data_IF_730650830445
#
_entry.id   IF_730650830445
#
_cell.length_a   1.000
_cell.length_b   1.000
_cell.length_c   1.000
_cell.angle_alpha   90.00
_cell.angle_beta   90.00
_cell.angle_gamma   90.00
#
_symmetry.space_group_name_H-M   'P 1'
#
loop_
_entity.id
_entity.type
_entity.pdbx_description
1 polymer ?
#
# COMPACT_ATOMS: atom_id res chain seq x y z
N UNK A 1 -14.52 34.79 0.74
CA UNK A 1 -13.83 33.53 1.88
C UNK A 1 -12.45 34.43 1.75
N UNK A 2 -11.38 34.44 3.36
CA UNK A 2 -10.63 34.81 3.73
C UNK A 2 -9.11 34.31 3.48
N UNK A 3 -9.28 33.65 1.79
CA UNK A 3 -7.46 33.39 1.27
C UNK A 3 -6.48 34.15 1.65
N UNK A 4 -6.59 35.32 1.10
CA UNK A 4 -5.29 35.91 1.61
C UNK A 4 -4.78 36.60 3.24
N UNK A 5 -5.50 36.05 3.92
CA UNK A 5 -5.03 36.37 5.36
C UNK A 5 -4.33 35.24 5.87
N UNK A 6 -4.15 34.43 5.67
CA UNK A 6 -3.31 32.89 6.31
C UNK A 6 -1.84 33.31 6.32
N UNK A 7 -1.70 32.78 7.67
CA UNK A 7 0.15 32.98 7.81
C UNK A 7 0.54 31.89 7.13
N UNK A 8 2.02 31.79 7.28
CA UNK A 8 3.41 30.90 6.57
C UNK A 8 2.78 29.47 7.33
N UNK A 9 2.49 30.10 8.49
CA UNK A 9 2.76 28.51 8.98
C UNK A 9 1.00 27.69 8.90
N UNK A 10 0.11 28.46 8.98
CA UNK A 10 -0.89 28.14 8.77
C UNK A 10 -0.88 27.44 7.25
N UNK A 11 -0.52 27.76 6.01
CA UNK A 11 -0.15 27.41 5.04
C UNK A 11 0.72 26.03 4.75
N UNK A 12 1.51 26.14 5.51
CA UNK A 12 2.62 25.00 6.05
C UNK A 12 1.80 23.77 6.55
N UNK A 13 1.36 24.03 7.50
CA UNK A 13 0.13 23.37 8.26
C UNK A 13 -0.75 22.18 7.56
N UNK A 14 -1.69 22.71 6.40
CA UNK A 14 -2.50 22.50 5.55
C UNK A 14 -1.92 22.54 4.42
N UNK A 15 -0.48 22.31 4.17
CA UNK A 15 0.25 21.35 3.33
C UNK A 15 0.67 19.87 3.82
N UNK A 16 0.79 20.24 5.50
CA UNK A 16 1.48 18.89 5.97
C UNK A 16 0.16 17.88 6.09
N UNK A 17 -0.82 18.44 6.35
CA UNK A 17 -1.86 17.85 6.81
C UNK A 17 -2.22 16.87 5.18
N UNK A 18 -2.02 17.48 3.88
CA UNK A 18 -2.07 16.74 2.69
C UNK A 18 -0.87 15.95 2.24
N UNK A 19 0.07 15.40 2.66
CA UNK A 19 1.40 15.02 2.66
C UNK A 19 1.68 14.09 3.24
N UNK A 20 2.67 12.69 2.55
CA UNK A 20 2.35 11.53 3.21
C UNK A 20 4.08 11.47 2.73
N UNK A 21 5.10 11.54 3.84
CA UNK A 21 6.18 12.29 3.60
C UNK A 21 7.54 10.87 4.49
N UNK A 22 6.47 9.93 4.32
CA UNK A 22 7.21 8.17 4.69
C UNK A 22 6.74 8.37 5.79
N UNK A 23 5.83 6.94 5.81
CA UNK A 23 5.30 6.43 6.92
C UNK A 23 5.44 4.56 6.89
N UNK A 24 5.18 4.18 7.44
CA UNK A 24 5.45 2.23 7.93
C UNK A 24 4.08 1.99 8.31
N UNK A 25 3.48 1.60 7.65
CA UNK A 25 2.06 1.12 7.71
C UNK A 25 2.19 -0.61 7.34
N UNK A 26 1.28 -1.35 8.51
CA UNK A 26 0.95 -2.77 8.36
C UNK A 26 0.08 -2.76 6.98
N UNK A 27 0.22 -4.24 6.53
CA UNK A 27 -0.48 -4.49 5.56
C UNK A 27 -1.35 -6.20 6.29
N UNK A 28 -2.35 -6.24 5.78
CA UNK A 28 -3.33 -7.05 5.69
C UNK A 28 -3.21 -8.21 4.28
N UNK A 29 -2.55 -9.26 4.30
CA UNK A 29 -2.25 -10.11 2.65
C UNK A 29 -3.01 -11.23 2.66
N UNK A 30 -4.15 -11.33 1.29
CA UNK A 30 -4.48 -12.23 0.81
C UNK A 30 -3.64 -13.52 0.81
N UNK A 31 -3.85 -14.71 1.74
CA UNK A 31 -2.94 -15.73 1.67
C UNK A 31 -3.72 -16.77 1.09
N UNK A 32 -5.01 -17.23 0.24
CA UNK A 32 -5.33 -17.78 -0.36
C UNK A 32 -5.26 -17.03 -2.14
N UNK A 33 -4.29 -16.00 -2.01
CA UNK A 33 -3.98 -15.67 -3.19
C UNK A 33 -2.77 -16.48 -4.05
N UNK A 34 -2.43 -16.99 -5.21
CA UNK A 34 -0.93 -17.50 -5.33
C UNK A 34 0.43 -15.87 -5.31
N UNK A 35 -0.17 -14.96 -5.53
CA UNK A 35 0.81 -14.18 -5.23
C UNK A 35 1.35 -13.71 -3.90
N UNK A 36 0.34 -14.02 -2.48
CA UNK A 36 0.75 -14.33 -1.24
C UNK A 36 1.01 -15.29 -0.60
N UNK A 37 1.16 -16.71 -1.39
CA UNK A 37 1.51 -18.13 -0.76
C UNK A 37 3.18 -18.11 -0.51
N UNK A 38 3.38 -18.36 0.80
CA UNK A 38 5.20 -18.78 1.19
C UNK A 38 4.66 -17.16 2.48
N UNK A 39 4.33 -16.17 2.04
CA UNK A 39 4.62 -15.33 3.00
C UNK A 39 4.36 -15.17 4.52
N UNK A 40 3.61 -16.00 4.97
CA UNK A 40 3.43 -16.92 6.03
C UNK A 40 4.22 -17.37 6.51
N UNK A 41 5.59 -17.63 6.15
CA UNK A 41 6.63 -18.45 6.43
C UNK A 41 7.81 -17.40 6.98
N UNK A 42 7.65 -16.42 6.18
CA UNK A 42 8.51 -15.05 6.22
C UNK A 42 7.89 -13.97 7.37
N UNK A 43 7.18 -13.95 7.81
CA UNK A 43 6.84 -13.53 8.79
C UNK A 43 5.63 -14.03 9.69
N UNK A 44 5.42 -13.88 10.83
CA UNK A 44 4.37 -13.80 11.81
C UNK A 44 3.18 -14.00 10.69
N UNK A 45 2.07 -14.90 10.93
CA UNK A 45 0.85 -14.44 10.31
C UNK A 45 0.40 -13.21 9.61
N UNK A 46 -0.03 -13.50 8.46
CA UNK A 46 -0.68 -12.78 7.15
C UNK A 46 -0.81 -11.41 7.98
N UNK A 47 0.29 -11.21 7.45
CA UNK A 47 0.46 -9.49 7.57
C UNK A 47 2.48 -9.42 7.28
N UNK A 48 1.90 -7.93 6.57
CA UNK A 48 3.76 -7.48 6.32
C UNK A 48 3.37 -5.89 6.45
N UNK A 49 4.79 -5.46 6.23
CA UNK A 49 4.26 -3.91 5.98
C UNK A 49 5.16 -3.14 5.06
N UNK A 50 4.55 -1.66 4.78
CA UNK A 50 5.34 -0.94 3.21
C UNK A 50 6.01 0.31 4.16
N UNK A 51 6.97 0.92 3.38
CA UNK A 51 7.25 2.12 3.10
C UNK A 51 6.34 3.23 2.09
N UNK A 52 5.12 3.67 2.68
CA UNK A 52 4.17 4.41 2.19
C UNK A 52 4.91 5.67 1.92
N UNK A 53 5.04 6.23 0.73
CA UNK A 53 5.39 7.32 0.42
C UNK A 53 4.76 8.13 -0.96
N UNK A 54 3.67 7.98 -0.89
CA UNK A 54 2.89 8.43 -2.20
C UNK A 54 1.69 9.05 -1.41
N UNK A 55 0.92 10.04 -1.74
CA UNK A 55 -0.13 10.47 -1.02
C UNK A 55 -1.33 9.86 -1.68
N UNK A 56 -1.38 8.30 -2.61
CA UNK A 56 -2.53 7.93 -2.91
C UNK A 56 -2.15 6.03 -2.75
N UNK A 57 -3.01 5.39 -2.34
CA UNK A 57 -2.96 3.73 -2.52
C UNK A 57 -3.59 3.37 -4.03
N UNK A 58 -3.64 2.68 -4.20
CA UNK A 58 -4.45 1.53 -5.31
C UNK A 58 -6.25 1.45 -4.72
N UNK A 59 -7.21 2.37 -5.88
CA UNK A 59 -8.61 2.45 -5.22
C UNK A 59 -8.61 0.93 -5.69
N UNK A 60 -9.20 0.25 -4.48
CA UNK A 60 -9.77 -1.24 -4.76
C UNK A 60 -11.72 -0.92 -5.40
N UNK A 61 -11.57 -2.07 -6.95
CA UNK A 61 -12.68 -2.32 -7.32
C UNK A 61 -13.12 -3.84 -7.83
N UNK A 62 -14.21 -3.93 -8.78
CA UNK A 62 -14.80 -5.40 -8.86
C UNK A 62 -14.18 -5.43 -9.78
N UNK A 63 -13.37 -4.69 -10.62
CA UNK A 63 -12.35 -5.46 -11.69
C UNK A 63 -11.41 -5.64 -11.48
N UNK A 64 -10.19 -5.49 -10.41
CA UNK A 64 -8.93 -5.80 -9.61
C UNK A 64 -9.38 -6.76 -8.67
N UNK A 65 -8.66 -7.57 -8.67
CA UNK A 65 -8.38 -8.49 -7.32
C UNK A 65 -6.94 -7.98 -6.17
N UNK A 66 -7.59 -7.36 -5.40
CA UNK A 66 -7.10 -7.09 -4.14
C UNK A 66 -6.10 -7.96 -3.35
N UNK A 67 -5.09 -8.20 -3.60
CA UNK A 67 -4.19 -9.46 -2.79
C UNK A 67 -3.38 -8.48 -1.10
N UNK A 68 -3.05 -7.64 -1.25
CA UNK A 68 -2.56 -6.96 0.42
C UNK A 68 -3.46 -5.19 0.07
N UNK A 69 -4.28 -5.14 1.24
CA UNK A 69 -4.46 -4.10 1.26
C UNK A 69 -3.35 -3.44 2.78
N UNK A 70 -3.92 -2.28 2.92
CA UNK A 70 -3.99 -1.67 4.30
C UNK A 70 -4.76 -2.12 4.94
N UNK A 71 -4.28 -2.04 6.65
CA UNK A 71 -5.24 -2.94 8.05
C UNK A 71 -6.35 -1.37 7.71
N UNK A 72 -8.02 -2.18 7.73
CA UNK A 72 -8.47 -0.98 7.99
C UNK A 72 -8.90 -0.08 9.52
N UNK A 73 -8.40 -0.17 9.85
CA UNK A 73 -7.79 0.14 11.29
C UNK A 73 -6.29 0.36 11.23
N UNK A 74 -5.36 1.06 10.44
CA UNK A 74 -4.45 1.13 10.25
C UNK A 74 -3.76 1.95 11.24
N UNK A 75 -2.54 1.77 12.13
CA UNK A 75 -2.10 2.43 12.53
C UNK A 75 -0.18 3.17 11.79
N UNK A 76 -0.10 4.17 11.67
CA UNK A 76 1.70 4.41 11.47
C UNK A 76 2.33 3.58 12.58
N UNK A 77 3.35 2.54 12.33
CA UNK A 77 4.18 1.84 13.13
C UNK A 77 5.31 2.71 12.97
N UNK A 78 5.53 3.88 12.36
CA UNK A 78 6.37 4.71 12.11
C UNK A 78 6.06 5.87 11.54
N UNK A 79 6.94 7.40 10.79
CA UNK A 79 6.66 7.90 10.68
C UNK A 79 5.48 9.46 10.98
N UNK A 80 4.83 10.22 10.00
CA UNK A 80 3.82 10.89 10.12
C UNK A 80 3.28 10.95 9.05
N UNK A 81 2.12 10.93 9.43
CA UNK A 81 0.64 11.40 8.30
C UNK A 81 -0.30 11.83 9.24
N UNK A 82 -1.42 12.42 8.50
CA UNK A 82 -2.50 12.99 9.28
C UNK A 82 -3.64 11.71 9.21
N UNK A 83 -4.45 12.53 9.99
CA UNK A 83 -5.53 11.17 10.17
C UNK A 83 -6.20 11.04 9.04
N UNK A 84 -6.63 11.88 9.17
CA UNK A 84 -7.43 12.09 7.35
C UNK A 84 -6.90 11.24 6.55
N UNK A 85 -5.49 11.46 6.15
CA UNK A 85 -4.61 10.97 5.14
C UNK A 85 -4.50 9.37 5.79
N UNK A 86 -4.47 8.96 6.83
CA UNK A 86 -4.93 7.51 7.17
C UNK A 86 -5.60 7.06 6.53
N UNK A 87 -6.91 7.61 7.07
CA UNK A 87 -8.35 7.29 6.99
C UNK A 87 -8.41 6.95 5.49
N UNK A 88 -8.14 8.06 4.26
CA UNK A 88 -7.61 7.74 3.04
C UNK A 88 -6.86 6.34 2.30
N UNK A 89 -5.79 6.25 2.96
CA UNK A 89 -5.21 5.29 2.89
C UNK A 89 -5.48 3.69 3.50
N UNK A 90 -6.17 3.92 4.18
CA UNK A 90 -6.72 2.58 4.76
C UNK A 90 -7.79 1.88 3.85
N UNK A 91 -8.53 2.72 3.17
CA UNK A 91 -9.29 2.27 2.09
C UNK A 91 -9.52 1.75 1.28
N UNK A 92 -7.24 1.94 0.63
CA UNK A 92 -6.85 1.27 -0.69
C UNK A 92 -6.02 -0.25 -0.27
N UNK A 93 -5.73 -0.31 -1.82
CA UNK A 93 -4.86 -1.60 -1.94
C UNK A 93 -3.74 -1.09 -2.37
N UNK A 94 -2.53 -2.08 -1.28
CA UNK A 94 -1.26 -2.16 -1.78
C UNK A 94 -0.58 -3.04 -2.62
N UNK A 95 -1.07 -3.88 -2.92
CA UNK A 95 -0.92 -4.86 -3.80
C UNK A 95 -1.84 -4.99 -4.79
N UNK A 96 -2.51 -4.67 -6.03
CA UNK A 96 -3.81 -5.23 -6.62
C UNK A 96 -3.21 -5.97 -8.12
N UNK A 97 -3.81 -7.20 -8.80
CA UNK A 97 -4.06 -7.94 -9.92
C UNK A 97 -4.92 -7.35 -10.76
N UNK A 98 -5.00 -6.34 -12.51
CA UNK A 98 -5.72 -6.35 -13.09
C UNK A 98 -5.80 -7.25 -14.17
N UNK A 99 -6.87 -7.98 -15.12
CA UNK A 99 -6.75 -8.25 -16.41
C UNK A 99 -6.73 -7.50 -17.40
N UNK A 100 -6.28 -7.10 -18.32
CA UNK A 100 -5.82 -6.11 -19.34
C UNK A 100 -5.94 -7.39 -20.77
N UNK A 101 -7.04 -7.31 -21.39
CA UNK A 101 -7.42 -8.02 -22.68
C UNK A 101 -6.78 -9.45 -22.27
N UNK A 102 -5.88 -9.72 -22.89
CA UNK A 102 -5.36 -11.40 -22.86
C UNK A 102 -4.01 -11.03 -21.42
N UNK A 103 -3.17 -10.09 -21.34
CA UNK A 103 -2.69 -10.15 -20.05
C UNK A 103 -3.15 -9.80 -18.92
N UNK A 104 -2.31 -9.26 -17.89
CA UNK A 104 -2.20 -9.45 -16.76
C UNK A 104 -1.57 -8.25 -16.20
N UNK A 105 -1.78 -7.03 -15.63
CA UNK A 105 -1.06 -5.93 -14.79
C UNK A 105 -1.21 -6.37 -13.45
N UNK A 106 -0.21 -6.49 -12.66
CA UNK A 106 0.29 -6.02 -11.43
C UNK A 106 0.79 -5.45 -10.89
N UNK A 107 0.26 -4.50 -9.67
CA UNK A 107 0.40 -2.91 -9.62
C UNK A 107 0.84 -3.22 -7.82
N UNK A 108 1.88 -2.48 -7.43
CA UNK A 108 1.97 -1.99 -6.07
C UNK A 108 1.87 -0.35 -6.17
N UNK A 109 1.33 -0.44 -5.01
CA UNK A 109 1.42 1.16 -4.23
C UNK A 109 2.42 1.81 -4.04
N UNK A 110 3.68 1.34 -3.86
CA UNK A 110 5.42 1.86 -3.61
C UNK A 110 6.06 0.95 -3.99
N UNK A 111 7.88 0.75 -3.68
CA UNK A 111 8.61 -0.03 -3.48
C UNK A 111 8.19 -1.48 -2.87
N UNK A 112 8.26 -2.51 -3.99
CA UNK A 112 7.78 -3.83 -2.47
C UNK A 112 9.16 -4.26 -2.09
N UNK A 113 10.27 -3.58 -2.72
CA UNK A 113 12.06 -4.06 -2.69
C UNK A 113 12.63 -2.93 -1.59
N UNK A 114 11.83 -2.04 -0.90
CA UNK A 114 12.38 -1.27 -0.06
C UNK A 114 13.31 -1.66 0.68
N UNK A 115 15.18 -1.26 0.15
CA UNK A 115 16.22 -1.69 1.39
C UNK A 115 16.33 -3.60 1.35
N UNK A 116 15.34 -4.51 0.99
CA UNK A 116 14.92 -5.49 0.96
C UNK A 116 14.14 -5.92 2.62
N UNK A 117 13.50 -4.39 3.71
CA UNK A 117 13.13 -4.54 4.33
C UNK A 117 12.25 -5.63 5.37
N UNK A 118 11.42 -5.93 4.32
CA UNK A 118 10.53 -6.98 4.79
C UNK A 118 10.77 -8.06 3.70
N UNK A 119 11.01 -9.51 4.17
CA UNK A 119 10.95 -10.49 3.78
C UNK A 119 10.05 -11.52 2.69
N UNK A 120 8.29 -11.01 3.45
CA UNK A 120 7.16 -11.03 2.71
C UNK A 120 6.86 -10.07 1.61
N UNK A 121 7.44 -9.04 1.54
CA UNK A 121 7.09 -8.37 0.22
C UNK A 121 8.26 -9.15 -0.92
N UNK A 122 9.16 -9.51 -0.74
CA UNK A 122 10.15 -9.88 -1.69
C UNK A 122 9.48 -11.38 -2.38
N UNK A 123 8.90 -12.23 -1.47
CA UNK A 123 8.08 -13.09 -1.79
C UNK A 123 6.94 -12.59 -2.35
N UNK A 124 6.32 -11.89 -2.39
CA UNK A 124 5.35 -11.63 -2.96
C UNK A 124 5.60 -10.72 -4.11
N UNK A 125 7.18 -10.22 -4.30
CA UNK A 125 7.16 -9.43 -5.74
C UNK A 125 7.95 -10.45 -6.31
N UNK A 126 8.89 -12.04 -5.83
CA UNK A 126 8.91 -13.25 -6.86
C UNK A 126 8.04 -13.37 -7.35
N UNK A 127 6.89 -13.99 -6.39
CA UNK A 127 5.54 -14.64 -6.90
C UNK A 127 5.03 -13.88 -8.33
N UNK A 128 4.70 -12.79 -7.86
CA UNK A 128 4.52 -11.52 -9.40
C UNK A 128 5.77 -12.19 -10.38
N UNK A 129 6.77 -12.48 -10.50
CA UNK A 129 7.05 -12.66 -11.40
C UNK A 129 7.00 -14.07 -12.35
N UNK A 130 7.20 -15.18 -11.42
CA UNK A 130 6.99 -16.34 -11.20
C UNK A 130 5.59 -17.15 -11.90
N UNK A 131 4.73 -16.43 -10.95
CA UNK A 131 3.11 -16.75 -11.27
C UNK A 131 2.28 -15.81 -11.82
N UNK A 132 2.68 -14.59 -11.99
CA UNK A 132 1.63 -13.69 -12.46
C UNK A 132 1.40 -14.39 -13.95
N UNK A 133 2.59 -14.45 -14.92
CA UNK A 133 1.93 -15.49 -16.43
C UNK A 133 1.31 -16.62 -16.08
N UNK A 134 1.13 -17.03 -15.17
CA UNK A 134 0.06 -18.41 -14.72
C UNK A 134 -1.67 -17.77 -13.99
N UNK A 135 -1.62 -16.70 -13.49
CA UNK A 135 -2.81 -16.06 -12.81
C UNK A 135 -3.95 -16.17 -13.31
N UNK A 136 -4.74 -17.52 -12.85
CA UNK A 136 -6.36 -17.07 -13.35
C UNK A 136 -7.11 -16.08 -13.20
#
# INVERSE_FOLDING_TARGET
RRLGLRTTRQRRSDAWDDAVTGVILPLTLDEDHPLAWGTGLANEASSSFALHLTDLGLEPSDDHVTVASFAESVQAVSGAVSDSKLAEISQSSWLSVARVGDGKVIMFADDPLFRLMWPANFVLFTNALVYGPRLR
#
